data_IF_319995880278
#
_entry.id   IF_319995880278
#
_cell.length_a   1.000
_cell.length_b   1.000
_cell.length_c   1.000
_cell.angle_alpha   90.00
_cell.angle_beta   90.00
_cell.angle_gamma   90.00
#
_symmetry.space_group_name_H-M   'P 1'
#
loop_
_entity.id
_entity.type
_entity.pdbx_description
1 polymer ?
#
# COMPACT_ATOMS: atom_id res chain seq x y z
N UNK A 1 -15.52 -25.38 0.29
CA UNK A 1 -15.99 -24.28 -0.59
C UNK A 1 -16.70 -23.01 -0.22
N UNK A 2 -16.01 -22.09 0.66
CA UNK A 2 -16.23 -21.00 1.55
C UNK A 2 -17.66 -20.02 0.35
N UNK A 3 -18.11 -19.27 1.23
CA UNK A 3 -19.21 -18.26 0.49
C UNK A 3 -18.81 -17.07 0.27
N UNK A 4 -18.06 -16.93 -0.62
CA UNK A 4 -17.26 -15.96 -0.98
C UNK A 4 -17.84 -14.80 -2.05
N UNK A 5 -18.94 -15.89 -2.61
CA UNK A 5 -20.08 -15.65 -3.90
C UNK A 5 -21.21 -14.67 -3.56
N UNK A 6 -21.22 -14.47 -2.25
CA UNK A 6 -22.40 -13.66 -2.00
C UNK A 6 -22.57 -12.05 -0.96
N UNK A 7 -21.17 -11.64 -1.23
CA UNK A 7 -21.19 -10.35 -0.21
C UNK A 7 -21.51 -9.32 -1.43
N UNK A 8 -22.73 -9.01 -1.79
CA UNK A 8 -23.51 -7.37 -2.06
C UNK A 8 -22.98 -6.65 -1.24
N UNK A 9 -21.67 -5.73 -2.46
CA UNK A 9 -21.25 -4.36 -1.95
C UNK A 9 -22.31 -3.66 -1.67
N UNK A 10 -22.58 -3.12 -0.36
CA UNK A 10 -23.28 -2.32 0.19
C UNK A 10 -22.65 -1.34 1.05
N UNK A 11 -23.03 0.02 0.52
CA UNK A 11 -22.65 1.36 0.15
C UNK A 11 -22.05 1.67 1.94
N UNK A 12 -21.10 1.91 2.63
CA UNK A 12 -20.99 2.98 3.81
C UNK A 12 -21.42 3.85 3.90
N UNK A 13 -22.56 4.04 4.85
CA UNK A 13 -22.31 5.24 4.89
C UNK A 13 -21.87 6.94 5.15
N UNK A 14 -22.30 7.88 4.82
CA UNK A 14 -20.67 9.02 4.69
C UNK A 14 -20.38 9.06 6.27
N UNK A 15 -21.24 8.93 7.24
CA UNK A 15 -21.08 9.18 9.13
C UNK A 15 -20.18 8.19 9.50
N UNK A 16 -20.11 6.84 8.87
CA UNK A 16 -19.01 5.72 8.93
C UNK A 16 -18.20 5.83 8.80
N UNK A 17 -18.08 6.63 7.43
CA UNK A 17 -16.64 6.73 6.47
C UNK A 17 -15.76 7.77 6.78
N UNK A 18 -16.76 8.49 7.36
CA UNK A 18 -16.03 9.92 8.08
C UNK A 18 -15.49 9.61 9.55
N UNK A 19 -15.98 8.82 10.61
CA UNK A 19 -15.41 7.96 11.31
C UNK A 19 -14.37 7.57 11.38
N UNK A 20 -14.19 6.72 10.62
CA UNK A 20 -13.06 5.16 10.24
C UNK A 20 -12.16 6.38 9.75
N UNK A 21 -12.44 7.30 9.06
CA UNK A 21 -11.16 8.17 8.84
C UNK A 21 -10.55 9.52 10.12
N UNK A 22 -11.78 9.45 10.92
CA UNK A 22 -11.20 10.24 12.27
C UNK A 22 -9.80 9.38 13.19
N UNK A 23 -10.40 7.93 13.23
CA UNK A 23 -10.25 6.62 13.81
C UNK A 23 -8.75 6.06 13.79
N UNK A 24 -8.46 6.79 12.49
CA UNK A 24 -6.84 6.17 11.86
C UNK A 24 -5.79 7.33 12.23
N UNK A 25 -5.11 7.04 12.36
CA UNK A 25 -3.77 8.20 12.69
C UNK A 25 -3.58 8.84 11.74
N UNK A 26 -3.11 10.06 11.49
CA UNK A 26 -2.55 10.75 10.12
C UNK A 26 -1.11 10.21 9.62
N UNK A 27 -0.62 9.80 10.36
CA UNK A 27 1.01 9.29 10.03
C UNK A 27 1.02 7.67 10.01
N UNK A 28 -0.35 7.26 10.10
CA UNK A 28 -0.85 5.70 9.06
C UNK A 28 -1.64 5.91 7.76
N UNK A 29 -2.26 7.13 7.44
CA UNK A 29 -2.64 7.17 6.12
C UNK A 29 -1.41 7.74 5.36
N UNK A 30 -0.52 8.44 5.77
CA UNK A 30 0.40 9.09 5.35
C UNK A 30 1.39 7.86 5.05
N UNK A 31 1.78 6.66 5.89
CA UNK A 31 2.35 5.89 5.42
C UNK A 31 1.59 4.72 4.17
N UNK A 32 0.46 4.72 4.63
CA UNK A 32 -0.41 4.02 3.08
C UNK A 32 -0.42 4.92 2.02
N UNK A 33 -0.46 6.04 1.63
CA UNK A 33 0.15 6.89 0.48
C UNK A 33 1.39 6.39 0.18
N UNK A 34 2.30 6.98 0.98
CA UNK A 34 3.85 6.54 0.79
C UNK A 34 4.16 4.79 0.12
N UNK A 35 3.20 4.25 0.69
CA UNK A 35 3.73 2.92 0.33
C UNK A 35 3.17 2.43 -1.09
N UNK A 36 2.04 2.90 -1.20
CA UNK A 36 1.01 2.57 -2.25
C UNK A 36 1.98 3.52 -3.48
N UNK A 37 2.63 5.02 -2.77
CA UNK A 37 3.25 5.36 -4.68
C UNK A 37 4.85 4.51 -4.63
N UNK A 38 5.41 4.38 -3.43
CA UNK A 38 6.87 3.83 -3.84
C UNK A 38 6.29 2.38 -4.78
N UNK A 39 5.54 1.55 -3.64
CA UNK A 39 5.06 0.23 -4.91
C UNK A 39 5.32 0.16 -6.09
N UNK A 40 4.57 1.73 -6.71
CA UNK A 40 3.79 1.77 -8.30
C UNK A 40 5.78 1.91 -8.53
N UNK A 41 6.40 2.92 -7.78
CA UNK A 41 7.57 3.18 -8.76
C UNK A 41 8.32 1.72 -8.69
N UNK A 42 8.47 1.32 -7.62
CA UNK A 42 9.12 -0.50 -7.76
C UNK A 42 8.21 -1.48 -8.87
N UNK A 43 7.14 -0.98 -9.17
CA UNK A 43 6.34 -1.80 -10.42
C UNK A 43 6.85 -1.26 -11.61
N UNK A 44 7.23 0.52 -11.80
CA UNK A 44 7.58 0.78 -12.89
C UNK A 44 9.43 0.45 -13.43
N UNK A 45 9.85 0.48 -12.56
CA UNK A 45 10.92 -0.28 -12.72
C UNK A 45 11.25 -1.78 -12.63
N UNK A 46 10.88 -2.36 -14.20
CA UNK A 46 10.40 -3.56 -14.54
C UNK A 46 11.06 -4.04 -15.41
N UNK A 47 12.34 -5.21 -15.69
CA UNK A 47 12.92 -5.64 -16.73
C UNK A 47 13.79 -6.11 -16.84
N UNK A 48 14.49 -7.33 -17.76
CA UNK A 48 16.28 -7.88 -17.20
C UNK A 48 17.28 -6.72 -17.57
N UNK A 49 16.89 -5.51 -18.37
CA UNK A 49 18.41 -4.74 -18.40
C UNK A 49 17.59 -3.46 -17.90
N UNK A 50 17.83 -2.90 -16.92
CA UNK A 50 17.79 -1.31 -16.45
C UNK A 50 19.18 -0.63 -16.44
N UNK A 51 18.78 0.54 -16.92
CA UNK A 51 20.17 0.67 -16.73
C UNK A 51 20.83 1.29 -15.08
N UNK A 52 21.71 1.54 -15.08
CA UNK A 52 22.49 1.94 -13.71
C UNK A 52 21.39 2.45 -13.20
N UNK A 53 21.03 4.00 -13.29
CA UNK A 53 20.17 4.81 -13.15
C UNK A 53 18.53 4.20 -12.72
N UNK A 54 18.06 3.89 -13.28
CA UNK A 54 16.93 3.01 -13.25
C UNK A 54 17.30 1.85 -11.91
N UNK A 55 18.68 1.13 -12.03
CA UNK A 55 18.69 0.28 -10.87
C UNK A 55 17.91 1.03 -9.71
N UNK A 56 19.27 2.27 -9.05
CA UNK A 56 19.70 3.19 -7.92
C UNK A 56 17.66 3.62 -7.52
N UNK A 57 17.14 3.92 -8.80
CA UNK A 57 15.68 4.65 -8.58
C UNK A 57 14.95 3.38 -7.92
N UNK A 58 15.17 2.17 -8.56
CA UNK A 58 14.39 0.81 -8.05
C UNK A 58 14.82 0.68 -6.74
N UNK A 59 15.95 0.88 -6.11
CA UNK A 59 16.52 0.71 -4.85
C UNK A 59 15.89 1.82 -3.50
N UNK A 60 15.99 3.02 -4.03
CA UNK A 60 15.44 4.08 -3.13
C UNK A 60 13.96 3.73 -3.21
N UNK A 61 12.97 3.52 -4.33
CA UNK A 61 11.82 3.19 -4.42
C UNK A 61 11.35 1.96 -2.97
N UNK A 62 12.06 0.72 -3.20
CA UNK A 62 12.43 0.00 -2.31
C UNK A 62 12.42 0.40 -0.96
N UNK A 63 13.68 1.25 -0.48
CA UNK A 63 13.75 1.29 0.75
C UNK A 63 12.71 2.40 1.29
N UNK A 64 11.97 3.01 0.39
CA UNK A 64 11.21 4.28 0.73
C UNK A 64 9.86 2.90 0.91
N UNK A 65 8.97 2.19 0.52
CA UNK A 65 8.00 1.23 0.54
C UNK A 65 8.90 0.37 1.68
N UNK A 66 9.57 -0.01 2.34
CA UNK A 66 10.51 -0.65 3.65
C UNK A 66 9.95 -0.08 4.64
N UNK A 67 10.53 1.04 4.20
CA UNK A 67 10.21 2.51 5.98
C UNK A 67 8.58 2.21 5.62
N UNK A 68 7.36 2.80 5.07
CA UNK A 68 6.39 2.91 4.82
C UNK A 68 5.38 1.88 5.46
N UNK A 69 5.94 0.25 5.33
CA UNK A 69 5.85 -0.75 5.60
C UNK A 69 5.71 -1.27 7.15
N UNK A 70 6.88 -0.68 7.62
CA UNK A 70 7.57 -0.53 9.26
C UNK A 70 6.52 -0.05 9.47
N UNK A 71 5.78 1.45 9.40
CA UNK A 71 4.81 2.46 9.80
C UNK A 71 3.53 1.34 9.94
N UNK A 72 3.31 1.00 8.93
CA UNK A 72 1.91 0.13 8.72
C UNK A 72 1.98 -1.15 9.34
N UNK A 73 2.95 -1.89 9.32
CA UNK A 73 3.01 -3.26 9.97
C UNK A 73 3.34 -2.93 11.59
N UNK A 74 3.83 -1.70 11.96
CA UNK A 74 3.12 -1.85 13.73
C UNK A 74 2.25 -1.18 14.03
N UNK A 75 1.12 -0.66 12.82
CA UNK A 75 -0.26 -0.23 13.39
C UNK A 75 -0.91 -1.60 13.02
N UNK A 76 -1.19 -2.19 12.69
CA UNK A 76 -1.39 -3.47 11.99
C UNK A 76 -0.73 -4.70 11.04
N UNK A 77 -0.75 -5.74 11.14
CA UNK A 77 0.53 -6.25 10.29
C UNK A 77 -0.22 -6.84 9.21
N UNK A 78 -1.44 -6.48 8.41
CA UNK A 78 -1.87 -6.92 7.35
C UNK A 78 -2.15 -5.45 6.55
N UNK A 79 -1.64 -4.18 6.78
CA UNK A 79 -1.93 -3.10 6.14
C UNK A 79 -0.19 -3.46 5.56
N UNK A 80 0.43 -3.83 5.44
CA UNK A 80 1.56 -3.76 4.73
C UNK A 80 1.40 -4.39 3.28
N UNK A 81 2.18 -3.41 2.10
CA UNK A 81 2.05 -3.08 0.87
C UNK A 81 2.86 -3.96 0.79
N UNK A 82 2.53 -4.82 -0.52
CA UNK A 82 3.79 -5.93 -1.92
C UNK A 82 3.47 -5.10 -3.26
N UNK A 83 4.39 -4.60 -3.57
CA UNK A 83 4.74 -3.97 -5.34
C UNK A 83 4.41 -4.66 -6.19
N UNK A 84 3.89 -6.50 -5.55
CA UNK A 84 2.98 -7.40 -6.77
C UNK A 84 1.70 -7.84 -6.43
N UNK A 85 1.38 -7.09 -5.72
CA UNK A 85 0.05 -7.41 -4.67
C UNK A 85 -1.38 -7.09 -6.09
N UNK A 86 -1.77 -7.51 -6.75
CA UNK A 86 -3.03 -7.16 -7.68
C UNK A 86 -3.91 -6.50 -7.12
N UNK A 87 -4.01 -5.57 -7.34
CA UNK A 87 -5.70 -5.07 -6.83
C UNK A 87 -6.85 -5.99 -7.08
#
# INVERSE_FOLDING_TARGET
MTASHLLVPVPIPDRVAALIGACTPSHILEAEFDADCAAREVRRFRGPRLGIEDQADREQALSELAWANKVLSAHHPHLAVRPNSAW
#
